data_IF_648750618948
#
_entry.id   IF_648750618948
#
_cell.length_a   1.000
_cell.length_b   1.000
_cell.length_c   1.000
_cell.angle_alpha   90.00
_cell.angle_beta   90.00
_cell.angle_gamma   90.00
#
_symmetry.space_group_name_H-M   'P 1'
#
loop_
_entity.id
_entity.type
_entity.pdbx_description
1 polymer ?
#
# COMPACT_ATOMS: atom_id res chain seq x y z
N UNK A 1 -10.94 -9.27 6.87
CA UNK A 1 -11.04 -8.16 6.98
C UNK A 1 -9.40 -7.55 6.07
N UNK A 2 -9.75 -6.33 5.13
CA UNK A 2 -8.59 -6.21 4.23
C UNK A 2 -7.95 -4.57 5.03
N UNK A 3 -7.24 -3.99 4.65
CA UNK A 3 -6.75 -2.43 4.46
C UNK A 3 -8.00 -1.78 4.51
N UNK A 4 -8.46 -2.14 3.25
CA UNK A 4 -10.13 -0.90 3.41
C UNK A 4 -10.52 -0.71 4.68
N UNK A 5 -10.97 -1.92 5.33
CA UNK A 5 -11.61 -1.83 6.85
C UNK A 5 -11.06 -1.00 7.96
N UNK A 6 -9.55 -0.84 7.37
CA UNK A 6 -9.22 -0.26 8.81
C UNK A 6 -8.63 1.33 8.28
N UNK A 7 -8.28 1.55 6.93
CA UNK A 7 -7.77 2.92 6.41
C UNK A 7 -8.26 3.43 4.94
N UNK A 8 -8.28 4.51 4.69
CA UNK A 8 -8.22 5.04 2.78
C UNK A 8 -6.39 5.11 2.55
N UNK A 9 -6.52 4.82 1.36
CA UNK A 9 -5.25 5.04 0.89
C UNK A 9 -5.26 6.09 -0.61
N UNK A 10 -3.90 6.88 -0.89
CA UNK A 10 -3.84 7.32 -1.73
C UNK A 10 -2.39 7.10 -1.99
N UNK A 11 -2.27 6.60 -3.91
CA UNK A 11 -1.19 6.84 -4.43
C UNK A 11 -0.55 8.11 -4.83
N UNK A 12 0.81 8.31 -5.11
CA UNK A 12 1.41 8.86 -5.97
C UNK A 12 2.61 8.51 -6.92
N UNK A 13 2.73 8.98 -7.70
CA UNK A 13 4.29 8.68 -8.33
C UNK A 13 5.34 9.04 -8.28
N UNK A 14 6.42 8.26 -8.13
CA UNK A 14 8.28 9.04 -8.06
C UNK A 14 8.62 8.45 -9.02
N UNK A 15 8.89 8.68 -9.84
CA UNK A 15 9.28 8.19 -11.59
C UNK A 15 9.69 6.41 -12.05
N UNK A 16 10.66 6.06 -10.89
CA UNK A 16 10.30 4.98 -11.83
C UNK A 16 9.80 4.03 -10.39
N UNK A 17 9.31 4.22 -9.62
CA UNK A 17 8.40 4.03 -8.24
C UNK A 17 7.12 4.84 -7.80
N UNK A 18 6.39 3.71 -7.31
CA UNK A 18 5.41 4.57 -6.77
C UNK A 18 5.20 4.91 -5.16
N UNK A 19 4.57 5.77 -4.78
CA UNK A 19 4.65 5.32 -3.56
C UNK A 19 2.70 5.29 -2.77
N UNK A 20 2.24 4.75 -1.68
CA UNK A 20 1.20 4.39 -1.46
C UNK A 20 1.30 4.63 0.16
N UNK A 21 0.69 5.66 0.77
CA UNK A 21 -0.15 6.14 2.10
C UNK A 21 -1.28 5.48 2.31
N UNK A 22 -1.04 4.87 3.28
CA UNK A 22 -1.99 4.49 4.18
C UNK A 22 -2.29 4.76 5.81
N UNK A 23 -3.68 5.62 5.34
CA UNK A 23 -3.98 6.24 6.86
C UNK A 23 -5.33 5.84 7.63
N UNK A 24 -4.90 5.57 8.57
CA UNK A 24 -5.87 4.55 9.53
C UNK A 24 -7.92 5.75 10.29
N UNK A 25 -8.56 4.89 9.99
CA UNK A 25 -9.41 5.56 10.30
C UNK A 25 -9.24 6.08 11.80
N UNK A 26 -8.77 5.08 12.81
CA UNK A 26 -8.66 5.35 14.07
C UNK A 26 -7.23 4.82 14.87
N UNK A 27 -7.01 5.25 16.23
CA UNK A 27 -5.93 4.15 16.76
C UNK A 27 -5.67 3.26 16.78
N UNK A 28 -6.71 2.37 16.93
CA UNK A 28 -6.53 0.53 16.87
C UNK A 28 -6.44 0.15 15.53
N UNK A 29 -7.24 0.95 14.52
CA UNK A 29 -6.89 0.52 13.19
C UNK A 29 -5.04 0.64 12.76
N UNK A 30 -4.99 2.23 13.13
CA UNK A 30 -3.12 1.90 12.76
C UNK A 30 -2.50 1.18 13.39
N UNK A 31 -2.82 0.83 14.67
CA UNK A 31 -1.51 -0.35 15.57
C UNK A 31 -1.96 -1.67 14.82
N UNK A 32 -3.05 -1.88 13.97
CA UNK A 32 -2.90 -3.56 13.52
C UNK A 32 -2.42 -3.29 12.15
N UNK A 33 -2.70 -1.90 11.55
CA UNK A 33 -1.57 -2.03 10.19
C UNK A 33 -0.53 -2.10 10.84
N UNK A 34 0.19 -1.60 11.42
CA UNK A 34 1.38 -1.01 12.01
C UNK A 34 1.85 -2.62 12.22
N UNK A 35 1.03 -3.52 12.63
CA UNK A 35 1.79 -5.02 13.08
C UNK A 35 1.33 -5.72 11.87
N UNK A 36 0.34 -6.03 11.16
CA UNK A 36 0.20 -6.62 9.97
C UNK A 36 0.09 -6.61 8.59
N UNK A 37 0.45 -4.99 8.19
CA UNK A 37 0.30 -4.57 6.97
C UNK A 37 1.94 -4.32 6.62
N UNK A 38 2.65 -5.53 6.81
CA UNK A 38 4.09 -5.39 6.26
C UNK A 38 4.51 -5.47 5.00
N UNK A 39 5.73 -4.87 4.55
CA UNK A 39 6.78 -4.43 3.45
C UNK A 39 6.51 -6.42 2.89
N UNK A 40 6.39 -7.59 2.71
CA UNK A 40 6.29 -8.82 2.77
C UNK A 40 5.17 -8.71 1.76
N UNK A 41 4.30 -8.39 2.53
CA UNK A 41 2.36 -8.57 1.99
C UNK A 41 2.37 -7.79 0.98
N UNK A 42 2.85 -6.45 1.24
CA UNK A 42 2.83 -5.47 0.03
C UNK A 42 3.24 -5.91 -1.19
N UNK A 43 4.51 -6.41 -1.15
CA UNK A 43 5.83 -6.56 -2.05
C UNK A 43 4.12 -8.17 -2.88
N UNK A 44 4.05 -8.74 -2.38
CA UNK A 44 3.35 -9.57 -2.68
C UNK A 44 2.08 -9.44 -3.95
N UNK A 45 0.95 -8.46 -3.02
CA UNK A 45 -0.10 -7.95 -3.58
C UNK A 45 0.53 -7.16 -4.42
N UNK A 46 1.92 -6.83 -4.77
CA UNK A 46 1.96 -5.61 -5.74
C UNK A 46 3.48 -6.04 -7.04
N UNK A 47 3.48 -7.81 -6.94
CA UNK A 47 4.29 -9.03 -7.61
C UNK A 47 4.18 -8.51 -9.14
N UNK A 48 2.74 -8.46 -9.35
CA UNK A 48 2.47 -8.20 -11.02
C UNK A 48 3.01 -7.09 -11.52
N UNK A 49 2.95 -5.78 -10.68
CA UNK A 49 3.49 -4.86 -10.99
C UNK A 49 4.65 -4.15 -10.33
N UNK A 50 5.41 -4.88 -9.62
CA UNK A 50 7.14 -4.46 -9.59
C UNK A 50 7.64 -5.85 -9.63
N UNK A 51 8.93 -5.45 -9.14
CA UNK A 51 9.84 -6.40 -9.22
C UNK A 51 10.79 -5.79 -8.21
N UNK A 52 10.77 -4.49 -7.70
CA UNK A 52 11.54 -3.87 -6.99
C UNK A 52 11.02 -4.07 -5.45
N UNK A 53 12.28 -3.22 -4.36
CA UNK A 53 12.03 -3.76 -3.02
C UNK A 53 10.79 -2.77 -2.42
N UNK A 54 10.04 -3.31 -1.84
CA UNK A 54 9.12 -2.30 -1.02
C UNK A 54 9.87 -2.27 0.30
N UNK A 55 9.28 -0.47 0.85
CA UNK A 55 9.74 0.02 1.73
C UNK A 55 8.80 0.49 2.20
N UNK A 56 8.55 0.55 3.95
CA UNK A 56 7.94 0.73 4.61
C UNK A 56 7.77 2.06 5.82
N UNK A 57 7.25 2.98 5.67
CA UNK A 57 7.43 4.19 6.79
C UNK A 57 6.27 4.30 7.62
N UNK A 58 6.45 4.00 8.89
CA UNK A 58 5.91 4.20 9.85
C UNK A 58 5.97 5.79 10.00
N UNK A 59 4.13 7.01 10.31
CA UNK A 59 4.20 7.86 10.11
C UNK A 59 3.34 7.81 11.53
N UNK A 60 3.74 7.55 12.20
CA UNK A 60 2.91 7.49 13.73
C UNK A 60 2.09 8.47 14.08
N UNK A 61 2.30 10.03 14.09
CA UNK A 61 1.98 10.83 14.26
C UNK A 61 0.65 11.14 13.66
N UNK A 62 0.90 11.01 12.61
CA UNK A 62 -0.27 10.87 11.91
C UNK A 62 -1.39 10.14 11.62
N UNK A 63 -0.95 8.77 12.29
CA UNK A 63 -1.52 7.24 11.85
C UNK A 63 -1.44 6.84 10.66
N UNK A 64 -0.08 7.01 10.15
CA UNK A 64 -0.35 6.61 8.82
C UNK A 64 1.05 5.60 8.16
N UNK A 65 1.06 5.14 7.71
CA UNK A 65 2.06 4.20 7.08
C UNK A 65 1.87 4.45 5.22
N UNK A 66 3.53 4.67 4.88
CA UNK A 66 3.64 4.82 3.39
C UNK A 66 4.45 3.68 3.15
N UNK A 67 3.95 3.22 2.13
CA UNK A 67 4.90 2.54 1.13
C UNK A 67 5.20 3.06 -0.08
N UNK A 68 6.99 2.43 -0.27
CA UNK A 68 7.68 3.33 -1.35
C UNK A 68 7.84 1.71 -2.11
N UNK A 69 7.66 1.55 -3.74
CA UNK A 69 7.76 0.56 -4.21
C UNK A 69 8.18 0.56 -5.48
N UNK A 70 9.50 0.09 -5.43
CA UNK A 70 10.25 0.53 -6.79
C UNK A 70 10.30 -0.76 -8.00
N UNK A 71 10.63 0.16 -9.03
CA UNK A 71 11.25 -0.81 -10.05
C UNK A 71 9.72 -1.71 -10.63
N UNK A 72 8.87 0.22 -10.50
CA UNK A 72 6.95 -0.44 -11.39
C UNK A 72 7.21 -0.57 -12.78
N UNK A 73 6.72 -1.77 -13.00
CA UNK A 73 6.81 -2.26 -14.59
C UNK A 73 6.16 -0.84 -15.53
N UNK A 74 6.25 -0.27 -16.89
CA UNK A 74 6.08 0.33 -17.02
C UNK A 74 6.60 1.93 -15.82
N UNK A 75 7.22 2.29 -15.65
CA UNK A 75 8.08 3.02 -14.84
C UNK A 75 8.07 4.63 -15.49
N UNK A 76 6.82 5.38 -15.14
CA UNK A 76 7.09 7.13 -15.36
C UNK A 76 6.46 7.34 -16.61
N UNK A 77 5.87 8.29 -16.42
CA UNK A 77 4.59 9.37 -17.62
C UNK A 77 5.27 9.32 -18.73
N UNK A 78 6.34 8.93 -19.43
CA UNK A 78 6.50 8.84 -20.65
C UNK A 78 7.32 7.36 -21.50
N UNK A 79 6.68 6.50 -21.05
CA UNK A 79 6.15 5.71 -21.91
C UNK A 79 5.08 4.53 -21.89
N UNK A 80 4.46 5.04 -22.60
CA UNK A 80 3.05 4.56 -22.92
C UNK A 80 1.98 4.91 -22.65
N UNK A 81 0.81 5.36 -23.01
CA UNK A 81 -0.39 5.87 -22.97
C UNK A 81 -1.64 5.05 -22.86
N UNK A 82 -1.08 4.30 -21.49
CA UNK A 82 -2.10 3.45 -20.68
C UNK A 82 -3.01 4.27 -19.64
N UNK A 83 -3.62 5.25 -19.82
CA UNK A 83 -3.80 6.42 -18.95
C UNK A 83 -5.09 6.37 -18.13
N UNK A 84 -5.27 4.91 -17.42
CA UNK A 84 -6.25 4.61 -16.45
C UNK A 84 -5.38 3.61 -15.08
N UNK A 85 -4.64 3.91 -14.94
CA UNK A 85 -4.03 3.37 -13.75
C UNK A 85 -3.71 4.46 -12.30
N UNK A 86 -3.88 5.34 -13.23
CA UNK A 86 -2.57 6.06 -12.51
C UNK A 86 -2.55 6.83 -10.72
N UNK A 87 -3.39 5.99 -10.11
CA UNK A 87 -2.99 6.09 -8.67
C UNK A 87 -4.67 5.36 -7.99
N UNK A 88 -5.60 5.86 -8.49
CA UNK A 88 -7.23 4.94 -7.92
C UNK A 88 -6.74 3.52 -8.17
N UNK A 89 -6.15 2.86 -8.63
CA UNK A 89 -6.11 1.33 -9.12
C UNK A 89 -4.64 0.66 -8.23
N UNK A 90 -3.53 1.69 -7.72
CA UNK A 90 -2.46 1.52 -7.23
C UNK A 90 -3.13 1.06 -5.74
N UNK A 91 -3.76 2.87 -4.98
CA UNK A 91 -4.81 2.85 -3.84
C UNK A 91 -5.45 1.10 -3.36
N UNK A 92 -6.42 1.06 -4.85
CA UNK A 92 -8.00 0.41 -4.72
C UNK A 92 -6.72 -1.22 -4.18
N UNK A 93 -5.65 -1.03 -5.25
CA UNK A 93 -4.99 -2.52 -4.89
C UNK A 93 -4.33 -3.30 -3.28
N UNK A 94 -3.68 -1.86 -2.90
CA UNK A 94 -3.48 -1.36 -1.66
C UNK A 94 -4.80 -2.12 -0.64
N UNK A 95 -5.46 -1.60 -1.04
CA UNK A 95 -7.04 -1.06 0.07
C UNK A 95 -7.70 -2.86 -0.25
N UNK A 96 -7.08 -3.30 -1.08
CA UNK A 96 -7.99 -4.81 -1.07
C UNK A 96 -6.67 -6.12 -0.22
N UNK A 97 -5.89 -5.56 -0.23
CA UNK A 97 -4.74 -6.24 0.58
C UNK A 97 -5.53 -7.39 1.72
N UNK A 98 -4.92 -8.37 1.94
CA UNK A 98 -5.98 -9.23 3.24
C UNK A 98 -4.98 -8.98 4.26
N UNK A 99 -5.88 -8.64 5.80
CA UNK A 99 -5.26 -8.95 6.64
C UNK A 99 -5.85 -10.08 7.73
N UNK A 100 -4.78 -10.74 8.07
CA UNK A 100 -5.32 -11.58 9.43
C UNK A 100 -6.54 -11.60 9.95
N UNK A 101 -7.57 -11.91 10.18
CA UNK A 101 -8.80 -11.54 10.86
C UNK A 101 -8.31 -12.20 12.59
N UNK A 102 -9.16 -11.33 13.14
CA UNK A 102 -8.94 -11.98 14.69
C UNK A 102 -9.64 -13.32 14.97
N UNK A 103 -8.88 -14.33 14.87
CA UNK A 103 -9.67 -15.35 15.96
C UNK A 103 -8.97 -15.24 16.89
N UNK A 104 -9.80 -14.67 17.96
CA UNK A 104 -9.49 -14.94 19.43
C UNK A 104 -8.90 -15.99 20.22
N UNK A 105 -7.40 -15.96 20.37
CA UNK A 105 -6.70 -16.39 21.15
C UNK A 105 -7.64 -17.59 22.27
N UNK A 106 -7.91 -18.72 21.94
CA UNK A 106 -8.97 -18.97 22.42
C UNK A 106 -8.25 -19.44 23.99
#
# INVERSE_FOLDING_TARGET
MTVRDLAHARAGDKGHGVNVSVVAYDEAGYERLLRELTEARVAAAFAALADGPVRRHALTKLGALNFVIERVHGGGVTATGALDIHGKSLSSLMLTIPLPGNEPEG
#
